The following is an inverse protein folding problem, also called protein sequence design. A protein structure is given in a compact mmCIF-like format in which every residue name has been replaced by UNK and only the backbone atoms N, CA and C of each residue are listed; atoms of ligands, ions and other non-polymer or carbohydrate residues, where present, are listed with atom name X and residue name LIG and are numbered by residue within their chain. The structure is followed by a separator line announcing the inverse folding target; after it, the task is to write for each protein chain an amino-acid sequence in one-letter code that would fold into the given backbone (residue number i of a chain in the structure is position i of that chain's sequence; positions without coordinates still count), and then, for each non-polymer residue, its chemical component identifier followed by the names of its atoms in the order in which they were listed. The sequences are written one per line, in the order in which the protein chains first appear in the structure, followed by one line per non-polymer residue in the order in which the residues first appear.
data_IF_308363008584
#
_entry.id   IF_308363008584
#
_cell.length_a   1.000
_cell.length_b   1.000
_cell.length_c   1.000
_cell.angle_alpha   90.00
_cell.angle_beta   90.00
_cell.angle_gamma   90.00
#
_symmetry.space_group_name_H-M   'P 1'
#
loop_
_entity.id
_entity.type
_entity.pdbx_description
1 polymer ?
#
# COMPACT_ATOMS: atom_id res chain seq x y z
N UNK A 1 42.47 21.72 -21.47
CA UNK A 1 41.76 21.05 -20.13
C UNK A 1 40.46 21.48 -19.58
N UNK A 2 40.31 23.17 -19.83
CA UNK A 2 39.10 24.06 -19.07
C UNK A 2 37.83 23.24 -20.00
N UNK A 3 37.62 23.43 -21.21
CA UNK A 3 36.63 23.05 -21.79
C UNK A 3 36.28 21.83 -21.82
N UNK A 4 37.05 20.73 -21.26
CA UNK A 4 37.16 19.11 -21.11
C UNK A 4 36.20 18.93 -19.25
N UNK A 5 36.67 20.24 -18.76
CA UNK A 5 35.98 20.28 -17.17
C UNK A 5 34.53 20.96 -17.25
N UNK A 6 34.50 21.61 -18.44
CA UNK A 6 33.36 22.72 -18.45
C UNK A 6 32.04 21.40 -19.09
N UNK A 7 32.70 20.45 -20.19
CA UNK A 7 31.85 19.69 -20.66
C UNK A 7 31.42 18.71 -19.79
N UNK A 8 32.41 18.23 -19.03
CA UNK A 8 32.12 16.82 -17.72
C UNK A 8 31.28 17.48 -16.33
N UNK A 9 31.33 19.04 -16.24
CA UNK A 9 30.17 19.71 -15.37
C UNK A 9 28.66 19.45 -15.75
N UNK A 10 28.28 19.99 -16.77
CA UNK A 10 27.25 19.89 -18.04
C UNK A 10 26.93 18.08 -17.84
N UNK A 11 27.46 17.66 -17.93
CA UNK A 11 27.46 15.78 -18.42
C UNK A 11 26.67 15.72 -16.54
N UNK A 12 27.36 16.37 -16.20
CA UNK A 12 26.98 15.75 -14.54
C UNK A 12 25.81 16.34 -13.91
N UNK A 13 25.42 17.88 -14.59
CA UNK A 13 23.98 18.21 -14.04
C UNK A 13 23.31 17.65 -14.75
N UNK A 14 23.38 16.76 -16.09
CA UNK A 14 22.34 16.59 -17.07
C UNK A 14 22.11 14.75 -16.60
N UNK A 15 22.80 14.31 -15.96
CA UNK A 15 22.69 13.00 -15.03
C UNK A 15 21.98 13.12 -13.66
N UNK A 16 22.36 14.39 -12.99
CA UNK A 16 21.41 14.85 -11.78
C UNK A 16 19.71 15.21 -11.89
N UNK A 17 20.01 15.98 -13.36
CA UNK A 17 18.39 16.24 -13.68
C UNK A 17 17.67 15.18 -13.80
N UNK A 18 18.24 14.01 -14.95
CA UNK A 18 17.51 13.01 -15.19
C UNK A 18 17.45 11.63 -14.20
N UNK A 19 18.12 11.59 -12.90
CA UNK A 19 17.80 10.94 -11.82
C UNK A 19 16.45 10.95 -11.16
N UNK A 20 16.10 12.66 -11.47
CA UNK A 20 15.10 13.03 -10.95
C UNK A 20 13.85 13.21 -11.76
N UNK A 21 13.77 12.39 -12.66
CA UNK A 21 12.73 11.76 -13.81
C UNK A 21 12.35 10.53 -13.60
N UNK A 22 12.94 10.06 -13.07
CA UNK A 22 12.74 8.38 -13.11
C UNK A 22 11.47 7.93 -11.54
N UNK A 23 10.21 7.74 -12.36
CA UNK A 23 9.39 7.48 -10.84
C UNK A 23 10.11 6.58 -9.97
N UNK A 24 9.73 6.68 -8.28
CA UNK A 24 10.50 6.25 -7.64
C UNK A 24 9.19 4.99 -7.12
N UNK A 25 9.43 3.24 -7.54
CA UNK A 25 8.49 2.48 -7.04
C UNK A 25 7.94 2.41 -5.48
N UNK A 26 7.02 1.86 -5.43
CA UNK A 26 6.92 1.07 -3.70
C UNK A 26 8.00 0.19 -3.39
N UNK A 27 8.00 -0.89 -4.64
CA UNK A 27 8.89 -1.99 -4.72
C UNK A 27 10.30 -1.59 -4.53
N UNK A 28 10.89 -0.37 -4.44
CA UNK A 28 12.50 0.01 -4.65
C UNK A 28 12.45 0.29 -3.37
N UNK A 29 11.28 1.23 -2.82
CA UNK A 29 11.49 1.73 -1.26
C UNK A 29 11.17 0.44 -0.31
N UNK A 30 10.24 -0.67 -0.45
CA UNK A 30 10.82 -1.72 0.00
C UNK A 30 11.94 -2.38 0.11
N UNK A 31 12.37 -2.71 -1.01
CA UNK A 31 13.84 -3.13 -1.28
C UNK A 31 14.86 -2.49 -0.40
N UNK A 32 14.79 -1.20 -0.38
CA UNK A 32 16.12 -0.50 -0.02
C UNK A 32 15.74 -0.07 1.47
N UNK A 33 14.42 0.00 2.53
CA UNK A 33 13.74 -0.45 3.67
C UNK A 33 14.92 -1.60 4.39
N UNK A 34 15.12 -1.08 5.63
CA UNK A 34 15.92 -2.09 7.08
C UNK A 34 14.68 -2.38 8.12
N UNK A 35 15.31 -2.85 8.91
CA UNK A 35 14.79 -3.20 10.26
C UNK A 35 14.61 -2.35 10.84
N UNK A 36 13.56 -2.08 12.04
CA UNK A 36 13.42 -1.06 12.86
C UNK A 36 12.46 -1.17 13.66
N UNK A 37 13.12 -1.53 15.08
CA UNK A 37 12.19 -2.28 16.20
C UNK A 37 11.79 -3.63 16.41
N UNK A 38 10.43 -3.95 16.33
CA UNK A 38 9.69 -5.06 15.79
C UNK A 38 10.03 -5.57 14.69
N UNK A 39 9.54 -4.41 13.29
CA UNK A 39 9.77 -4.83 12.09
C UNK A 39 10.49 -5.09 11.38
N UNK A 40 10.77 -6.16 10.28
CA UNK A 40 11.98 -6.51 9.48
C UNK A 40 11.87 -5.59 8.34
N UNK A 41 10.67 -5.14 7.95
CA UNK A 41 10.88 -4.02 7.25
C UNK A 41 10.20 -2.53 7.71
N UNK A 42 11.12 -1.42 7.82
CA UNK A 42 10.15 -0.12 8.57
C UNK A 42 10.57 0.81 7.14
N UNK A 43 9.04 1.21 6.53
CA UNK A 43 9.43 2.03 5.39
C UNK A 43 8.93 3.01 5.97
N UNK A 44 9.06 4.27 5.96
CA UNK A 44 8.79 5.95 5.43
C UNK A 44 8.90 6.62 4.79
N UNK A 45 8.12 6.97 3.49
CA UNK A 45 8.18 7.59 2.47
C UNK A 45 7.80 8.84 2.35
N UNK A 46 8.95 9.62 1.71
CA UNK A 46 8.91 10.76 1.79
C UNK A 46 7.80 12.02 1.35
N UNK A 47 7.30 12.83 2.26
CA UNK A 47 5.81 13.91 2.18
C UNK A 47 5.82 13.85 1.13
N UNK A 48 4.62 14.00 0.11
CA UNK A 48 4.12 14.77 -1.07
C UNK A 48 4.96 14.14 -2.47
N UNK A 49 5.29 12.76 -2.00
CA UNK A 49 5.77 12.23 -3.33
C UNK A 49 4.91 11.11 -3.84
N UNK A 50 4.97 10.65 -5.07
CA UNK A 50 4.79 8.99 -5.25
C UNK A 50 5.30 8.20 -5.88
N UNK A 51 4.75 7.64 -5.23
CA UNK A 51 5.20 5.92 -5.24
C UNK A 51 4.46 5.23 -6.44
N UNK A 52 5.11 4.36 -7.23
CA UNK A 52 4.04 3.35 -8.77
C UNK A 52 4.14 2.19 -8.00
N UNK A 53 3.01 2.04 -8.21
CA UNK A 53 2.89 -0.22 -8.08
C UNK A 53 2.95 -0.51 -7.32
N UNK A 54 2.40 -1.86 -6.96
CA UNK A 54 2.16 -2.18 -5.13
C UNK A 54 3.66 -3.27 -4.76
N UNK A 55 3.44 -3.72 -3.97
CA UNK A 55 4.41 -4.67 -3.29
C UNK A 55 3.53 -5.73 -2.58
N UNK A 56 4.08 -7.08 -2.85
CA UNK A 56 3.48 -8.26 -2.53
C UNK A 56 4.86 -9.02 -1.18
N UNK A 57 3.95 -9.33 0.10
CA UNK A 57 4.47 -9.59 1.33
C UNK A 57 4.32 -10.92 1.79
N UNK A 58 4.81 -12.00 2.12
CA UNK A 58 5.16 -13.55 2.38
C UNK A 58 5.33 -13.86 3.33
N UNK A 59 5.70 -12.53 4.06
CA UNK A 59 6.96 -13.17 5.03
C UNK A 59 6.95 -11.82 5.99
N UNK A 60 6.73 -11.64 7.25
CA UNK A 60 7.69 -10.83 8.19
C UNK A 60 6.81 -10.02 8.53
N UNK A 61 7.19 -8.97 9.60
CA UNK A 61 6.35 -7.66 9.83
C UNK A 61 7.16 -6.66 9.28
N UNK A 62 5.54 -5.77 8.41
CA UNK A 62 6.62 -5.13 7.79
C UNK A 62 5.53 -3.45 8.31
N UNK A 63 6.66 -2.48 8.18
CA UNK A 63 5.58 -1.27 8.81
C UNK A 63 5.96 -0.12 7.81
N UNK A 64 4.79 0.70 7.37
CA UNK A 64 4.87 1.73 5.68
C UNK A 64 4.41 3.16 7.17
N UNK A 65 4.98 4.28 6.33
CA UNK A 65 4.63 5.44 7.11
C UNK A 65 4.62 6.41 5.90
N UNK A 66 3.52 6.43 5.32
CA UNK A 66 3.41 7.12 3.65
C UNK A 66 3.50 8.63 4.42
N UNK A 67 3.52 9.10 4.92
CA UNK A 67 3.70 10.69 5.98
C UNK A 67 2.55 11.30 4.62
N UNK A 68 1.65 10.65 4.21
CA UNK A 68 0.68 12.14 3.23
C UNK A 68 0.99 11.46 1.93
N UNK A 69 2.31 10.62 1.65
CA UNK A 69 2.89 10.52 0.42
C UNK A 69 1.17 9.67 -0.43
N UNK A 70 0.71 9.34 -1.82
CA UNK A 70 0.37 8.87 -2.51
C UNK A 70 1.30 7.07 -3.15
N UNK A 71 0.38 6.70 -3.48
CA UNK A 71 0.90 4.92 -3.72
C UNK A 71 -0.38 4.77 -4.98
N UNK A 72 0.33 5.06 -5.83
CA UNK A 72 -0.36 5.28 -7.68
C UNK A 72 0.07 3.65 -8.06
N UNK A 73 -1.06 2.68 -7.76
CA UNK A 73 -0.85 1.46 -7.93
C UNK A 73 -0.77 1.11 -9.59
N UNK A 74 -0.88 2.16 -10.51
CA UNK A 74 -0.99 2.09 -12.04
C UNK A 74 -1.91 0.91 -12.76
N UNK A 75 -3.37 0.77 -12.12
CA UNK A 75 -3.85 -0.30 -12.66
C UNK A 75 -3.61 -1.77 -12.58
N UNK A 76 -2.20 -1.82 -11.65
CA UNK A 76 -1.55 -3.23 -11.23
C UNK A 76 -2.91 -3.58 -9.94
N UNK A 77 -2.13 -5.22 -9.75
CA UNK A 77 -3.39 -6.19 -8.35
C UNK A 77 -3.58 -4.49 -7.57
N UNK A 78 -2.34 -4.33 -6.49
CA UNK A 78 -2.46 -3.75 -5.50
C UNK A 78 -1.19 -4.34 -4.37
N UNK A 79 -1.63 -3.63 -3.10
CA UNK A 79 -0.54 -4.13 -1.88
C UNK A 79 -1.38 -5.21 -1.27
N UNK A 80 -0.23 -6.04 -1.40
CA UNK A 80 -1.29 -7.56 -0.91
C UNK A 80 -0.33 -8.45 0.01
N UNK A 81 -0.48 -8.91 0.93
CA UNK A 81 0.20 -10.20 2.04
C UNK A 81 -0.67 -11.46 2.12
N UNK A 82 -0.28 -12.08 2.23
CA UNK A 82 -0.68 -13.82 2.23
C UNK A 82 0.28 -14.34 3.85
N UNK A 83 -0.56 -14.95 5.01
CA UNK A 83 0.28 -15.44 5.44
C UNK A 83 -0.35 -17.21 5.64
N UNK A 84 0.78 -18.15 6.24
CA UNK A 84 -0.05 -19.40 6.63
C UNK A 84 0.67 -19.73 8.03
N UNK A 85 0.66 -20.90 8.33
CA UNK A 85 1.06 -21.40 9.53
C UNK A 85 2.65 -21.56 9.53
N UNK A 86 3.17 -21.58 8.63
CA UNK A 86 4.68 -21.61 8.27
C UNK A 86 5.42 -19.86 7.30
N UNK A 87 4.63 -19.44 7.19
CA UNK A 87 4.97 -17.84 6.84
C UNK A 87 4.39 -17.13 7.21
N UNK A 88 4.36 -16.61 8.45
CA UNK A 88 3.79 -15.27 9.24
C UNK A 88 4.06 -14.56 8.57
N UNK A 89 2.94 -13.23 8.11
CA UNK A 89 3.18 -11.90 7.73
C UNK A 89 2.08 -10.70 7.93
N UNK A 90 2.51 -9.73 8.64
CA UNK A 90 1.96 -8.30 9.05
C UNK A 90 2.38 -7.33 8.53
N UNK A 91 1.62 -6.47 8.21
CA UNK A 91 1.18 -5.03 7.81
C UNK A 91 1.03 -4.17 8.60
N UNK A 92 1.55 -3.23 9.28
CA UNK A 92 1.08 -2.11 9.74
C UNK A 92 1.20 -0.91 8.58
N UNK A 93 0.53 -0.04 8.36
CA UNK A 93 0.31 1.13 7.48
C UNK A 93 -0.83 1.82 7.97
N UNK A 94 -0.22 3.40 7.54
CA UNK A 94 -0.51 4.34 8.22
C UNK A 94 -0.50 5.97 7.07
N UNK A 95 -1.01 6.78 7.08
CA UNK A 95 -1.03 8.02 6.76
C UNK A 95 -0.42 8.13 4.70
N UNK A 96 -1.40 7.16 4.15
CA UNK A 96 -1.35 6.48 2.82
C UNK A 96 -2.19 6.91 2.08
N UNK A 97 -2.32 7.77 1.04
CA UNK A 97 -2.91 8.03 -0.06
C UNK A 97 -2.95 6.58 -1.00
N UNK A 98 -3.51 5.29 -1.86
CA UNK A 98 -3.85 4.14 -2.24
C UNK A 98 -4.52 4.35 -2.82
N UNK A 99 -4.50 4.42 -4.51
CA UNK A 99 -5.12 4.92 -5.53
C UNK A 99 -4.87 3.97 -6.76
N UNK A 100 -5.77 3.48 -7.74
CA UNK A 100 -5.79 3.52 -8.95
C UNK A 100 -5.25 1.42 -8.92
N UNK A 101 -5.83 1.00 -7.88
CA UNK A 101 -5.17 -0.41 -8.26
C UNK A 101 -6.54 -1.32 -8.99
N UNK A 102 -6.25 -2.24 -9.83
CA UNK A 102 -6.86 -2.55 -10.78
C UNK A 102 -7.51 -3.84 -9.98
N UNK A 103 -7.64 -4.72 -8.86
CA UNK A 103 -7.89 -5.34 -7.73
C UNK A 103 -8.59 -4.86 -6.71
N UNK A 104 -7.12 -4.46 -5.97
CA UNK A 104 -7.80 -3.80 -4.29
C UNK A 104 -6.60 -2.59 -4.50
N UNK A 105 -7.02 -1.60 -3.40
CA UNK A 105 -6.01 -0.96 -2.72
C UNK A 105 -4.71 -1.89 -2.13
N UNK A 106 -5.46 -2.62 -1.11
CA UNK A 106 -4.79 -3.59 0.00
C UNK A 106 -5.36 -4.41 0.03
N UNK A 107 -4.87 -6.01 -0.05
CA UNK A 107 -5.51 -6.85 0.22
C UNK A 107 -4.42 -7.72 1.68
N UNK A 108 -5.52 -8.26 2.46
CA UNK A 108 -4.76 -9.19 3.63
C UNK A 108 -5.72 -10.70 3.00
N UNK A 109 -4.65 -12.04 3.26
CA UNK A 109 -5.35 -13.22 2.93
C UNK A 109 -4.42 -14.30 3.76
N UNK A 110 -4.94 -15.43 4.14
CA UNK A 110 -5.07 -16.32 4.87
C UNK A 110 -5.07 -15.89 6.57
N UNK A 111 -3.67 -16.29 7.27
CA UNK A 111 -3.75 -15.56 8.46
C UNK A 111 -2.96 -14.57 8.88
N UNK A 112 -2.83 -13.62 7.69
CA UNK A 112 -2.52 -12.35 8.05
C UNK A 112 -3.06 -11.38 9.25
N UNK A 113 -1.98 -10.64 9.76
CA UNK A 113 -2.41 -9.80 11.10
C UNK A 113 -2.57 -7.97 10.06
N UNK A 114 -2.98 -7.25 10.50
CA UNK A 114 -3.22 -6.08 9.70
C UNK A 114 -3.73 -4.91 10.71
N UNK A 115 -2.54 -3.45 10.70
CA UNK A 115 -3.18 -2.32 11.25
C UNK A 115 -3.19 -1.29 9.93
N UNK A 116 -4.52 -0.63 9.97
CA UNK A 116 -4.43 0.44 9.05
C UNK A 116 -5.21 1.30 8.78
N UNK A 117 -3.94 2.48 9.37
CA UNK A 117 -4.72 3.59 10.47
C UNK A 117 -4.51 5.33 9.17
N UNK A 118 -5.08 6.25 9.53
CA UNK A 118 -5.29 7.35 8.64
C UNK A 118 -5.12 7.52 6.85
N UNK A 119 -5.62 6.10 6.80
CA UNK A 119 -5.59 6.17 4.85
C UNK A 119 -6.84 6.22 4.30
N UNK A 120 -6.43 6.54 3.11
CA UNK A 120 -7.42 7.19 1.75
C UNK A 120 -7.85 5.91 1.13
N UNK A 121 -8.39 5.38 0.29
CA UNK A 121 -8.27 4.06 -0.43
C UNK A 121 -9.18 4.50 -1.54
N UNK A 122 -8.82 5.55 -2.99
CA UNK A 122 -9.21 5.99 -3.89
C UNK A 122 -9.47 5.10 -5.51
N UNK A 123 -10.38 4.87 -6.00
CA UNK A 123 -10.58 4.18 -7.24
C UNK A 123 -9.57 3.35 -7.17
N UNK A 124 -10.24 2.98 -6.80
CA UNK A 124 -9.10 0.94 -6.67
C UNK A 124 -10.93 0.25 -6.96
N UNK A 125 -10.28 -0.99 -7.28
CA UNK A 125 -11.60 -1.91 -7.51
C UNK A 125 -12.10 -2.38 -5.91
N UNK A 126 -11.35 -2.65 -5.16
CA UNK A 126 -11.55 -3.00 -3.73
C UNK A 126 -10.65 -2.10 -2.72
N UNK A 127 -11.50 -1.00 -1.73
CA UNK A 127 -10.07 -0.39 -0.96
C UNK A 127 -9.47 -0.66 -0.99
N UNK A 128 -10.34 -2.27 0.06
CA UNK A 128 -9.23 -2.84 0.96
C UNK A 128 -9.86 -4.56 1.18
N UNK A 129 -9.41 -5.25 0.64
CA UNK A 129 -9.89 -6.30 0.89
C UNK A 129 -8.94 -7.36 2.30
N UNK A 130 -10.10 -7.82 3.38
CA UNK A 130 -9.53 -8.73 4.22
C UNK A 130 -10.21 -10.09 3.69
N UNK A 131 -9.59 -11.25 3.86
CA UNK A 131 -9.62 -12.47 3.12
C UNK A 131 -9.16 -13.53 3.96
N UNK A 132 -10.39 -14.48 3.94
CA UNK A 132 -9.60 -15.89 5.41
C UNK A 132 -10.00 -15.90 6.63
N UNK A 133 -8.60 -15.92 7.05
CA UNK A 133 -8.67 -16.28 8.64
C UNK A 133 -8.00 -14.53 9.09
N UNK A 134 -7.68 -13.59 8.19
CA UNK A 134 -7.05 -12.63 9.09
C UNK A 134 -7.70 -11.70 9.81
N UNK A 135 -7.02 -10.98 10.56
CA UNK A 135 -7.13 -9.98 11.56
C UNK A 135 -6.26 -8.52 11.24
N UNK A 136 -8.01 -7.69 10.90
CA UNK A 136 -7.02 -6.17 10.90
C UNK A 136 -8.26 -5.13 11.24
N UNK A 137 -7.17 -4.36 12.06
CA UNK A 137 -7.97 -3.28 12.77
C UNK A 137 -7.85 -2.10 11.91
N UNK A 138 -8.62 -1.01 11.46
CA UNK A 138 -8.82 0.21 10.61
C UNK A 138 -9.79 1.12 11.25
N UNK A 139 -9.04 2.05 11.42
CA UNK A 139 -8.51 3.56 12.09
C UNK A 139 -8.98 4.10 10.91
N UNK A 140 -9.77 5.33 11.16
CA UNK A 140 -9.54 6.68 10.51
C UNK A 140 -9.32 7.15 9.01
N UNK A 141 -9.69 5.55 8.37
CA UNK A 141 -9.86 5.44 6.85
C UNK A 141 -10.69 6.07 5.94
N UNK A 142 -10.63 6.42 5.14
CA UNK A 142 -12.06 6.90 3.90
C UNK A 142 -11.28 5.77 2.81
N UNK A 143 -12.40 4.86 2.47
CA UNK A 143 -13.09 4.04 1.45
C UNK A 143 -13.87 5.30 0.16
N UNK A 144 -13.45 5.59 -1.00
CA UNK A 144 -13.68 6.55 -1.81
C UNK A 144 -13.88 6.20 -3.30
N UNK A 145 -15.27 6.13 -3.30
CA UNK A 145 -15.50 6.24 -5.28
C UNK A 145 -14.21 4.75 -6.26
N UNK A 146 -14.07 3.95 -5.06
CA UNK A 146 -13.85 2.71 -5.64
C UNK A 146 -14.60 1.59 -6.52
N UNK A 147 -14.29 1.60 -7.59
CA UNK A 147 -15.30 0.56 -9.19
C UNK A 147 -15.70 -0.82 -8.14
N UNK A 148 -15.80 -1.21 -7.30
CA UNK A 148 -16.77 -2.43 -6.63
C UNK A 148 -16.83 -1.96 -5.46
N UNK A 149 -16.12 -1.93 -4.28
CA UNK A 149 -16.56 -2.02 -2.57
C UNK A 149 -15.59 -1.25 -2.03
N UNK A 150 -15.71 -0.33 -1.32
CA UNK A 150 -14.84 0.01 -0.48
C UNK A 150 -14.17 -0.26 0.39
N UNK A 151 -14.83 -1.38 0.83
CA UNK A 151 -13.96 -2.50 2.30
C UNK A 151 -14.71 -3.96 1.91
N UNK A 152 -14.32 -4.67 1.38
CA UNK A 152 -14.84 -6.39 1.05
C UNK A 152 -13.92 -7.15 2.30
N UNK A 153 -15.03 -7.62 3.04
CA UNK A 153 -14.99 -8.83 4.26
C UNK A 153 -15.58 -10.05 3.38
N UNK A 154 -14.42 -11.15 2.79
CA UNK A 154 -14.80 -12.06 1.72
C UNK A 154 -13.91 -13.44 2.80
N UNK A 155 -15.18 -14.65 3.41
CA UNK A 155 -15.30 -15.73 4.57
C UNK A 155 -13.92 -16.46 3.98
N UNK A 156 -13.00 -17.52 5.14
CA UNK A 156 -13.93 -18.36 5.91
C UNK A 156 -14.29 -17.75 7.58
N UNK A 157 -13.37 -16.96 8.10
CA UNK A 157 -13.41 -16.06 9.49
C UNK A 157 -13.06 -14.97 9.87
N UNK A 158 -12.59 -14.04 8.95
CA UNK A 158 -11.95 -12.65 9.45
C UNK A 158 -12.54 -12.31 10.71
N UNK A 159 -11.74 -11.75 10.97
CA UNK A 159 -11.66 -10.83 12.32
C UNK A 159 -11.20 -9.08 11.93
N UNK A 160 -12.42 -8.33 11.46
CA UNK A 160 -11.82 -6.70 11.15
C UNK A 160 -12.75 -6.40 12.15
N UNK A 161 -12.55 -5.19 12.78
CA UNK A 161 -12.47 -3.80 13.47
C UNK A 161 -12.55 -2.59 12.69
N UNK A 162 -13.32 -1.98 12.74
CA UNK A 162 -12.97 -0.92 11.82
C UNK A 162 -13.97 0.28 12.67
N UNK A 163 -13.14 1.64 13.03
CA UNK A 163 -13.52 2.34 13.61
C UNK A 163 -13.24 4.07 12.57
N UNK A 164 -13.88 4.65 13.26
CA UNK A 164 -13.82 5.98 12.72
C UNK A 164 -13.71 6.59 11.72
N UNK A 165 -14.00 5.25 10.62
CA UNK A 165 -13.54 5.10 9.09
C UNK A 165 -14.96 5.69 8.33
N UNK A 166 -14.93 6.53 7.33
CA UNK A 166 -15.57 6.43 6.52
C UNK A 166 -15.99 5.82 5.13
N UNK A 167 -16.82 5.65 4.50
CA UNK A 167 -17.04 5.34 2.94
C UNK A 167 -17.89 5.59 2.32
N UNK A 168 -17.59 5.78 1.21
CA UNK A 168 -18.90 6.75 -0.07
C UNK A 168 -18.41 6.61 -1.62
N UNK A 169 -19.65 6.60 -2.21
CA UNK A 169 -19.44 7.11 -3.92
C UNK A 169 -18.96 5.64 -4.64
N UNK A 170 -18.99 4.05 -3.31
CA UNK A 170 -18.55 3.40 -4.52
C UNK A 170 -19.36 2.28 -5.68
N UNK A 171 -19.27 1.96 -5.62
CA UNK A 171 -20.37 1.11 -7.15
C UNK A 171 -21.27 0.14 -7.15
N UNK A 172 -20.80 -0.82 -6.29
CA UNK A 172 -21.27 -1.59 -6.00
C UNK A 172 -21.80 -1.86 -4.46
N UNK A 173 -20.99 -0.92 -3.29
CA UNK A 173 -21.24 -0.86 -2.08
C UNK A 173 -20.26 -0.29 -0.89
N UNK A 174 -20.55 0.07 -0.33
CA UNK A 174 -19.44 0.81 1.02
C UNK A 174 -18.97 -0.28 1.58
N UNK A 175 -19.31 -1.11 2.16
CA UNK A 175 -19.01 -2.40 2.63
C UNK A 175 -19.58 -3.34 2.02
N UNK A 176 -19.12 -4.67 1.51
CA UNK A 176 -18.92 -5.91 1.22
C UNK A 176 -18.75 -6.89 2.18
N UNK A 177 -20.11 -7.78 2.92
CA UNK A 177 -19.47 -8.54 3.67
C UNK A 177 -20.38 -9.83 3.13
N UNK A 178 -19.56 -10.74 2.47
CA UNK A 178 -19.83 -11.89 2.04
C UNK A 178 -19.48 -13.34 2.78
N UNK A 179 -20.59 -14.28 3.28
CA UNK A 179 -19.83 -15.68 3.07
C UNK A 179 -20.21 -16.46 1.49
N UNK A 180 -18.61 -16.78 0.69
CA UNK A 180 -19.26 -17.65 0.18
C UNK A 180 -19.57 -19.10 1.01
N UNK A 181 -20.36 -19.60 1.14
CA UNK A 181 -20.91 -20.92 1.87
C UNK A 181 -20.22 -22.13 1.70
#
# INVERSE_FOLDING_TARGET
MEMLNVKLNYLMIILLLISMLVPYTLQEAYNESGPNGEFEKYLVLEKDQIYYGGIGIFSGDVYINCQGSIIDLNNQTGIWLYSDSNYLSSLHIEYCNIINGDTYGLSFSGEAFGKVSNCNFYNNDIGLKAFDYTQVEIENCNFISNRTYGLGIITENPQVTVNHSNSWGNLEGDYWENCPG
#
